data_IF_735833298776
#
_entry.id   IF_735833298776
#
_cell.length_a   1.000
_cell.length_b   1.000
_cell.length_c   1.000
_cell.angle_alpha   90.00
_cell.angle_beta   90.00
_cell.angle_gamma   90.00
#
_symmetry.space_group_name_H-M   'P 1'
#
loop_
_entity.id
_entity.type
_entity.pdbx_description
1 polymer ?
#
# COMPACT_ATOMS: atom_id res chain seq x y z
N UNK A 1 14.91 19.76 -46.37
CA UNK A 1 15.60 19.87 -44.85
C UNK A 1 14.18 19.58 -44.15
N UNK A 2 13.25 18.28 -43.13
CA UNK A 2 12.24 18.88 -43.06
C UNK A 2 12.88 19.00 -41.70
N UNK A 3 12.37 20.17 -40.91
CA UNK A 3 12.13 19.84 -39.20
C UNK A 3 10.98 19.38 -38.98
N UNK A 4 11.18 18.19 -37.82
CA UNK A 4 10.00 18.01 -37.24
C UNK A 4 10.23 18.53 -36.00
N UNK A 5 9.00 19.38 -35.64
CA UNK A 5 9.39 19.87 -34.50
C UNK A 5 8.47 18.56 -33.38
N UNK A 6 8.95 18.30 -32.60
CA UNK A 6 7.77 17.42 -30.99
C UNK A 6 7.96 18.26 -30.39
N UNK A 7 6.93 18.78 -29.99
CA UNK A 7 6.40 19.23 -28.46
C UNK A 7 6.10 17.89 -27.65
N UNK A 8 6.81 18.05 -26.59
CA UNK A 8 6.63 17.10 -25.18
C UNK A 8 5.64 18.23 -24.45
N UNK A 9 4.41 17.88 -24.19
CA UNK A 9 3.71 18.67 -23.37
C UNK A 9 3.38 17.94 -22.45
N UNK A 10 4.10 17.55 -21.34
CA UNK A 10 4.13 17.58 -19.99
C UNK A 10 3.12 18.28 -19.00
N UNK A 11 1.67 17.48 -18.61
CA UNK A 11 0.87 18.20 -17.67
C UNK A 11 1.77 17.62 -16.35
N UNK A 12 2.16 18.21 -15.25
CA UNK A 12 2.36 18.12 -14.06
C UNK A 12 1.22 18.03 -13.39
N UNK A 13 0.78 17.04 -12.58
CA UNK A 13 -0.28 16.64 -11.98
C UNK A 13 -0.31 17.48 -10.75
N UNK A 14 -0.41 18.47 -10.49
CA UNK A 14 0.03 19.28 -9.17
C UNK A 14 -1.20 18.50 -8.31
N UNK A 15 -1.08 18.08 -7.70
CA UNK A 15 -1.64 17.56 -6.04
C UNK A 15 -2.47 18.88 -5.30
N UNK A 16 -2.94 19.48 -6.26
CA UNK A 16 -3.90 20.17 -4.78
C UNK A 16 -3.99 19.77 -3.79
N UNK A 17 -3.12 19.31 -2.53
CA UNK A 17 -3.74 18.98 -1.13
C UNK A 17 -4.34 20.29 -0.54
N UNK A 18 -5.66 20.49 -0.51
CA UNK A 18 -6.32 21.43 0.30
C UNK A 18 -6.36 20.83 1.90
N UNK A 19 -4.83 20.68 2.48
CA UNK A 19 -4.96 20.72 3.83
C UNK A 19 -6.04 21.91 4.63
N UNK A 20 -7.63 21.49 5.01
CA UNK A 20 -8.46 21.68 5.43
C UNK A 20 -7.77 22.38 6.69
N UNK A 21 -7.74 23.79 6.45
CA UNK A 21 -7.27 25.08 7.20
C UNK A 21 -8.26 25.29 8.22
N UNK A 22 -8.58 24.14 9.15
CA UNK A 22 -9.99 24.65 10.29
C UNK A 22 -9.08 25.18 11.27
N UNK A 23 -9.33 26.60 10.89
CA UNK A 23 -9.46 27.63 12.52
C UNK A 23 -10.55 27.29 13.23
N UNK A 24 -10.29 26.84 14.26
CA UNK A 24 -10.85 26.88 15.78
C UNK A 24 -9.98 26.44 17.12
N UNK A 25 -9.73 27.99 17.72
CA UNK A 25 -8.85 27.61 18.63
C UNK A 25 -9.33 27.05 19.91
N UNK A 26 -8.22 25.76 20.24
CA UNK A 26 -8.99 25.39 21.80
C UNK A 26 -7.67 24.60 21.21
N UNK A 27 -6.14 24.55 22.27
CA UNK A 27 -5.30 24.30 23.13
C UNK A 27 -5.83 23.03 23.63
N UNK A 28 -5.64 21.59 22.74
CA UNK A 28 -5.29 20.47 23.23
C UNK A 28 -4.14 19.53 22.62
N UNK A 29 -3.17 19.49 22.53
CA UNK A 29 -1.99 18.19 21.52
C UNK A 29 -2.57 17.19 20.86
N UNK A 30 -3.79 17.01 20.46
CA UNK A 30 -3.96 15.27 20.05
C UNK A 30 -3.25 15.72 18.56
N UNK A 31 -1.98 15.54 18.01
CA UNK A 31 -1.86 14.85 16.67
C UNK A 31 -2.08 13.62 16.48
N UNK A 32 -3.08 13.28 16.90
CA UNK A 32 -3.65 11.38 16.78
C UNK A 32 -4.64 11.48 15.86
N UNK A 33 -5.00 12.46 14.74
CA UNK A 33 -5.91 13.11 14.44
C UNK A 33 -6.75 12.61 13.20
N UNK A 34 -5.83 11.84 12.41
CA UNK A 34 -6.55 11.46 11.19
C UNK A 34 -5.93 9.86 10.97
N UNK A 35 -4.62 9.59 11.27
CA UNK A 35 -3.97 8.58 10.84
C UNK A 35 -4.00 7.08 11.66
N UNK A 36 -4.26 7.37 13.53
CA UNK A 36 -5.01 6.83 14.01
C UNK A 36 -5.60 6.57 14.21
N UNK A 37 -7.07 7.18 13.67
CA UNK A 37 -8.49 6.99 13.30
C UNK A 37 -8.56 6.04 12.48
N UNK A 38 -7.82 6.29 11.25
CA UNK A 38 -7.89 4.74 10.07
C UNK A 38 -7.56 3.66 10.62
N UNK A 39 -6.17 3.64 10.95
CA UNK A 39 -5.76 2.76 11.04
C UNK A 39 -6.24 1.94 12.85
N UNK A 40 -6.88 2.66 13.53
CA UNK A 40 -7.06 1.47 14.94
C UNK A 40 -8.82 1.22 14.57
N UNK A 41 -9.32 1.74 13.34
CA UNK A 41 -10.40 1.65 13.23
C UNK A 41 -10.65 0.71 11.98
N UNK A 42 -9.52 0.68 11.43
CA UNK A 42 -9.41 -0.42 10.04
C UNK A 42 -9.43 -1.95 10.37
N UNK A 43 -10.44 -2.91 9.56
CA UNK A 43 -10.21 -4.21 10.24
C UNK A 43 -10.71 -5.12 8.96
N UNK A 44 -9.83 -6.17 9.27
CA UNK A 44 -9.34 -7.19 8.08
C UNK A 44 -11.21 -7.47 8.71
N UNK A 45 -11.90 -7.94 8.03
CA UNK A 45 -13.40 -8.68 7.70
C UNK A 45 -14.27 -9.48 7.24
N UNK A 46 -12.53 -10.16 7.06
CA UNK A 46 -12.97 -11.87 6.23
C UNK A 46 -11.28 -12.02 6.84
N UNK A 47 -11.40 -14.06 7.16
CA UNK A 47 -9.96 -14.22 7.46
C UNK A 47 -9.13 -14.35 6.14
N UNK A 48 -9.64 -14.23 4.73
CA UNK A 48 -8.67 -14.17 3.36
C UNK A 48 -8.45 -13.30 2.66
N UNK A 49 -9.07 -12.33 3.78
CA UNK A 49 -9.10 -10.83 3.08
C UNK A 49 -7.68 -9.68 3.25
N UNK A 50 -6.91 -10.53 3.39
CA UNK A 50 -5.81 -9.66 4.31
C UNK A 50 -5.07 -8.72 3.02
N UNK A 51 -4.95 -9.03 1.91
CA UNK A 51 -4.49 -8.56 0.67
C UNK A 51 -5.65 -6.74 0.55
N UNK A 52 -7.29 -7.68 0.07
CA UNK A 52 -7.64 -6.23 -0.23
C UNK A 52 -7.54 -5.53 1.17
N UNK A 53 -8.10 -6.05 2.35
CA UNK A 53 -7.40 -5.25 3.34
C UNK A 53 -6.66 -4.25 3.72
N UNK A 54 -5.33 -4.41 3.27
CA UNK A 54 -4.10 -3.84 2.78
C UNK A 54 -4.48 -2.33 1.83
N UNK A 55 -4.62 -2.77 0.61
CA UNK A 55 -4.92 -1.67 -0.27
C UNK A 55 -6.52 -0.94 0.07
N UNK A 56 -7.36 -1.35 0.76
CA UNK A 56 -8.20 -0.37 1.38
C UNK A 56 -7.80 0.71 2.43
N UNK A 57 -6.62 0.13 3.51
CA UNK A 57 -6.64 0.66 4.26
C UNK A 57 -5.53 1.85 3.65
N UNK A 58 -4.82 1.75 3.05
CA UNK A 58 -4.25 2.66 1.85
C UNK A 58 -5.07 3.98 1.40
N UNK A 59 -6.12 2.91 0.62
CA UNK A 59 -7.07 4.24 -0.19
C UNK A 59 -7.73 5.16 1.42
N UNK A 60 -7.71 4.43 2.06
CA UNK A 60 -8.55 5.31 3.34
C UNK A 60 -7.52 6.44 3.68
N UNK A 61 -6.15 6.02 4.14
CA UNK A 61 -5.38 7.00 4.19
C UNK A 61 -4.72 8.00 3.38
N UNK A 62 -5.05 7.67 1.94
CA UNK A 62 -4.97 8.67 1.09
C UNK A 62 -6.04 9.88 1.22
N UNK A 63 -7.46 9.67 1.87
CA UNK A 63 -8.39 9.96 1.86
C UNK A 63 -9.49 10.16 0.56
N UNK A 64 -9.08 9.00 0.02
CA UNK A 64 -9.87 9.27 -1.53
C UNK A 64 -10.62 7.80 -1.45
N UNK A 65 -11.19 7.63 -0.23
CA UNK A 65 -12.57 6.81 0.50
C UNK A 65 -12.89 6.93 1.55
N UNK A 66 -14.06 6.54 1.93
CA UNK A 66 -14.58 6.90 3.37
C UNK A 66 -14.13 5.96 4.63
N UNK A 67 -14.17 6.18 5.30
CA UNK A 67 -13.30 4.89 6.65
C UNK A 67 -14.41 3.55 6.69
N UNK A 68 -15.51 3.91 6.44
CA UNK A 68 -16.38 2.37 5.81
C UNK A 68 -16.16 1.56 4.92
N UNK A 69 -15.21 2.28 3.76
CA UNK A 69 -14.96 1.32 2.58
C UNK A 69 -14.25 0.32 2.85
N UNK A 70 -15.26 -0.90 2.41
CA UNK A 70 -14.74 -2.54 2.77
C UNK A 70 -15.21 -3.19 1.25
N UNK A 71 -15.45 -2.25 0.27
CA UNK A 71 -16.05 -3.08 -0.93
C UNK A 71 -15.20 -4.18 -1.20
N UNK A 72 -13.51 -3.85 -1.06
CA UNK A 72 -12.72 -4.65 -1.99
C UNK A 72 -13.12 -5.55 -0.88
N UNK A 73 -12.78 -6.02 0.46
CA UNK A 73 -13.11 -6.65 1.40
C UNK A 73 -13.98 -7.95 1.13
N UNK A 74 -15.41 -7.32 0.70
CA UNK A 74 -16.65 -7.99 0.49
C UNK A 74 -16.87 -8.41 -0.69
N UNK A 75 -16.06 -7.74 -1.63
CA UNK A 75 -15.98 -8.65 -3.13
C UNK A 75 -15.49 -9.69 -3.26
N UNK A 76 -13.81 -9.35 -2.71
CA UNK A 76 -13.34 -10.90 -2.40
C UNK A 76 -13.51 -11.90 -1.07
N UNK A 77 -14.02 -11.79 -0.22
CA UNK A 77 -14.29 -12.39 0.43
C UNK A 77 -13.29 -13.17 1.45
N UNK A 78 -13.81 -14.66 0.86
CA UNK A 78 -12.74 -15.71 1.60
C UNK A 78 -11.97 -16.61 0.66
N UNK A 79 -11.72 -15.83 -0.52
CA UNK A 79 -10.97 -15.88 -1.83
C UNK A 79 -9.51 -16.38 -1.71
N UNK A 80 -9.19 -17.59 -1.28
CA UNK A 80 -7.39 -17.54 -0.83
C UNK A 80 -6.58 -18.26 -2.08
N UNK A 81 -7.23 -17.88 -3.05
CA UNK A 81 -5.64 -18.19 -4.57
C UNK A 81 -5.57 -16.95 -4.62
N UNK A 82 -5.95 -15.57 -4.31
CA UNK A 82 -5.24 -14.58 -4.78
C UNK A 82 -4.35 -13.78 -4.73
N UNK A 83 -3.86 -12.70 -5.00
CA UNK A 83 -2.29 -12.29 -4.70
C UNK A 83 -2.86 -10.54 -4.93
N UNK A 84 -1.28 -10.14 -4.45
CA UNK A 84 -1.03 -8.55 -5.30
C UNK A 84 -1.01 -8.43 -6.25
N UNK A 85 -0.70 -9.21 -6.91
CA UNK A 85 -0.52 -9.45 -8.45
C UNK A 85 -2.06 -8.83 -9.17
N UNK A 86 -2.69 -8.92 -8.31
CA UNK A 86 -4.70 -8.64 -8.25
C UNK A 86 -4.81 -7.43 -8.62
N UNK A 87 -3.91 -6.91 -7.77
CA UNK A 87 -3.92 -4.72 -8.21
C UNK A 87 -2.55 -4.35 -8.94
N UNK A 88 -1.38 -5.12 -9.35
CA UNK A 88 -0.20 -5.47 -10.04
C UNK A 88 -0.97 -4.03 -11.10
N UNK A 89 -0.39 -2.81 -11.55
CA UNK A 89 -0.67 -2.02 -12.52
C UNK A 89 -2.14 -1.47 -12.31
N UNK A 90 -3.37 -1.49 -11.25
CA UNK A 90 -4.20 -1.08 -11.25
C UNK A 90 -4.51 0.08 -10.74
N UNK A 91 -5.11 1.19 -11.15
CA UNK A 91 -5.65 2.60 -10.58
C UNK A 91 -7.02 2.12 -10.30
N UNK A 92 -6.96 2.49 -8.49
CA UNK A 92 -8.05 2.90 -8.16
C UNK A 92 -8.07 3.79 -7.31
N UNK A 93 -9.19 4.65 -7.68
CA UNK A 93 -9.66 6.07 -6.67
C UNK A 93 -8.74 7.21 -7.09
N UNK A 94 -8.16 7.07 -8.50
CA UNK A 94 -6.60 7.87 -8.75
C UNK A 94 -5.44 7.65 -8.06
N UNK A 95 -5.25 6.28 -7.39
CA UNK A 95 -3.93 5.74 -6.86
C UNK A 95 -3.46 4.39 -7.36
N UNK A 96 -2.66 4.37 -8.38
CA UNK A 96 -2.04 3.61 -8.77
C UNK A 96 -1.13 2.52 -7.85
N UNK A 97 -1.55 1.26 -8.28
CA UNK A 97 -0.58 0.09 -7.43
C UNK A 97 0.36 -0.65 -8.09
N UNK A 98 1.72 -0.78 -7.56
CA UNK A 98 2.74 -1.53 -8.35
C UNK A 98 3.38 -2.17 -7.60
N UNK A 99 3.36 -3.81 -7.85
CA UNK A 99 4.26 -5.17 -7.55
C UNK A 99 5.92 -4.94 -7.67
N UNK A 100 6.57 -4.90 -7.49
CA UNK A 100 7.90 -5.25 -7.44
C UNK A 100 8.01 -6.10 -7.17
N UNK A 101 8.23 -7.11 -6.31
CA UNK A 101 8.40 -8.48 -5.74
C UNK A 101 7.88 -9.59 -6.24
N UNK A 102 7.73 -9.63 -7.45
CA UNK A 102 6.96 -11.29 -7.91
C UNK A 102 7.75 -12.16 -8.19
N UNK A 103 8.73 -12.58 -6.93
CA UNK A 103 9.77 -13.70 -7.25
C UNK A 103 9.09 -14.62 -6.20
N UNK A 104 9.36 -16.12 -6.41
CA UNK A 104 9.26 -16.93 -5.34
C UNK A 104 9.62 -16.68 -3.87
N UNK A 105 9.04 -16.99 -2.76
CA UNK A 105 9.11 -16.95 -1.49
C UNK A 105 9.97 -18.00 -1.40
N UNK A 106 11.28 -17.62 -1.58
CA UNK A 106 12.24 -19.36 -0.94
C UNK A 106 13.87 -18.63 -1.09
N UNK A 107 14.48 -19.41 -0.74
CA UNK A 107 16.32 -19.04 -0.02
C UNK A 107 16.93 -18.54 -1.37
N UNK A 108 16.35 -18.23 -2.34
CA UNK A 108 16.76 -17.50 -3.29
C UNK A 108 16.35 -15.94 -3.46
N UNK A 109 15.44 -15.87 -2.71
CA UNK A 109 14.36 -14.57 -2.44
C UNK A 109 16.00 -13.25 -2.66
N UNK A 110 15.87 -12.61 -3.32
CA UNK A 110 16.47 -11.52 -2.72
C UNK A 110 16.36 -10.15 -2.13
N UNK A 111 16.49 -10.83 -0.63
CA UNK A 111 16.21 -9.58 1.09
C UNK A 111 16.70 -8.24 0.62
N UNK A 112 18.14 -8.07 0.44
CA UNK A 112 19.06 -7.41 0.35
C UNK A 112 17.94 -6.37 -0.51
N UNK A 113 17.67 -6.77 -1.73
CA UNK A 113 17.24 -5.76 -2.62
C UNK A 113 15.58 -5.24 -2.30
N UNK A 114 15.24 -6.43 -1.61
CA UNK A 114 13.62 -5.90 -1.13
C UNK A 114 13.56 -4.72 -0.02
N UNK A 115 14.78 -4.60 1.05
CA UNK A 115 14.80 -3.52 2.10
C UNK A 115 15.41 -2.39 1.01
N UNK A 116 16.32 -2.43 0.18
CA UNK A 116 16.61 -1.50 -0.42
C UNK A 116 15.63 -0.86 -1.62
N UNK A 117 14.66 -1.62 -1.86
CA UNK A 117 13.54 -1.08 -2.49
C UNK A 117 12.37 -0.37 -1.53
N UNK A 118 12.09 -0.99 -0.63
CA UNK A 118 11.30 -0.85 0.63
C UNK A 118 12.19 0.90 0.85
N UNK A 119 13.07 0.84 1.00
CA UNK A 119 14.06 2.31 1.84
C UNK A 119 14.00 3.60 0.70
N UNK A 120 13.99 3.05 -0.20
CA UNK A 120 13.96 3.78 -1.91
C UNK A 120 12.68 4.89 -1.93
N UNK A 121 11.31 3.85 -2.14
CA UNK A 121 10.09 3.79 -1.86
C UNK A 121 9.85 4.89 -1.20
N UNK A 122 10.05 4.65 0.48
CA UNK A 122 9.90 5.18 1.69
C UNK A 122 10.18 6.82 1.64
N UNK A 123 11.68 6.99 0.81
CA UNK A 123 12.48 8.42 0.86
C UNK A 123 11.33 8.99 -0.33
N UNK A 124 11.04 8.41 -1.33
CA UNK A 124 9.93 9.13 -2.64
C UNK A 124 9.11 9.60 -2.08
N UNK A 125 8.54 9.20 -0.73
CA UNK A 125 7.28 9.62 0.01
C UNK A 125 5.76 8.49 -0.33
N UNK A 126 6.21 7.57 -0.97
CA UNK A 126 5.19 6.58 -0.99
C UNK A 126 5.12 5.73 -0.17
N UNK A 127 3.48 4.94 -0.27
CA UNK A 127 3.37 4.21 0.44
C UNK A 127 3.81 2.44 0.10
N UNK A 128 4.16 1.48 1.31
CA UNK A 128 4.80 0.41 1.03
C UNK A 128 3.55 -0.53 1.85
N UNK A 129 3.16 -1.42 1.47
CA UNK A 129 2.04 -2.76 1.79
C UNK A 129 3.22 -3.56 1.93
N UNK A 130 3.14 -4.30 3.33
CA UNK A 130 3.95 -5.72 3.57
C UNK A 130 3.30 -6.76 3.32
N UNK A 131 3.45 -7.87 2.95
CA UNK A 131 2.57 -9.26 3.48
C UNK A 131 3.84 -10.54 3.60
N UNK A 132 3.63 -10.43 5.34
CA UNK A 132 4.58 -11.36 5.78
C UNK A 132 3.98 -12.90 5.45
N UNK A 133 4.37 -13.90 5.52
CA UNK A 133 4.13 -15.06 5.17
C UNK A 133 4.56 -15.89 6.79
N UNK A 134 3.67 -16.14 7.75
CA UNK A 134 3.90 -16.39 9.20
C UNK A 134 3.68 -18.35 8.69
N UNK A 135 5.03 -18.73 9.05
CA UNK A 135 4.85 -20.29 9.19
C UNK A 135 4.69 -20.53 10.82
N UNK A 136 3.89 -21.35 11.01
CA UNK A 136 4.05 -21.80 12.34
C UNK A 136 5.05 -22.63 12.58
N UNK A 137 5.31 -22.60 13.97
CA UNK A 137 6.66 -23.44 14.84
C UNK A 137 6.25 -24.83 14.39
N UNK A 138 7.09 -25.61 13.70
CA UNK A 138 7.09 -27.06 13.93
C UNK A 138 8.33 -27.32 14.14
N UNK A 139 8.74 -27.80 15.70
CA UNK A 139 9.63 -28.23 16.34
C UNK A 139 10.96 -27.37 16.19
N UNK A 140 11.81 -26.88 17.49
CA UNK A 140 12.70 -27.16 17.81
C UNK A 140 13.73 -27.37 16.56
N UNK A 141 14.45 -25.98 16.05
CA UNK A 141 16.01 -26.26 15.81
C UNK A 141 15.88 -25.33 13.71
N UNK A 142 15.68 -24.66 14.04
CA UNK A 142 16.77 -23.62 12.69
C UNK A 142 16.41 -22.45 12.43
N UNK A 143 16.80 -21.17 12.48
CA UNK A 143 16.73 -19.93 13.02
C UNK A 143 16.86 -19.41 10.71
N UNK A 144 15.82 -18.15 11.06
CA UNK A 144 15.73 -17.66 9.18
C UNK A 144 15.05 -18.49 8.38
N UNK A 145 13.44 -17.82 8.60
CA UNK A 145 13.14 -17.15 7.08
C UNK A 145 11.52 -16.64 7.27
N UNK A 146 11.88 -15.32 7.48
CA UNK A 146 10.96 -13.83 7.54
C UNK A 146 10.63 -13.77 5.81
N UNK A 147 9.47 -13.80 5.53
CA UNK A 147 9.60 -14.10 3.97
C UNK A 147 8.77 -12.63 4.10
N UNK A 148 9.06 -11.35 2.88
CA UNK A 148 8.36 -10.19 3.00
C UNK A 148 7.89 -10.20 1.93
N UNK A 149 6.58 -9.59 0.77
CA UNK A 149 5.95 -9.14 0.15
C UNK A 149 6.17 -7.46 0.08
N UNK A 150 6.41 -6.49 -0.74
CA UNK A 150 6.18 -5.29 -0.61
C UNK A 150 5.22 -4.83 -1.88
N UNK A 151 4.33 -4.40 -1.72
CA UNK A 151 3.23 -3.55 -2.62
C UNK A 151 4.14 -1.87 -2.78
N UNK A 152 3.84 -1.86 -3.41
CA UNK A 152 4.18 0.16 -4.27
C UNK A 152 3.01 0.79 -4.28
N UNK A 153 2.86 1.92 -3.68
CA UNK A 153 1.94 2.78 -4.24
C UNK A 153 2.17 4.46 -4.48
N UNK A 154 1.97 4.66 -6.12
CA UNK A 154 2.79 5.95 -6.68
C UNK A 154 1.01 7.05 -6.77
#
# INVERSE_FOLDING_TARGET
MHFILVMLISTAVIFHAKAQTNNNNNNNNNNYDFFDTVVNNHNQIFPASGIPSAIEMVLKYCKVVDFNFYDLQIKWQNKTDGSFRDFDKKELYGITFSQKFNLPRDESFPVDSLFQAIENELKSGKKVDIMLKLTPPLDILTPLTRLFSVQLMT
#
